data_IF_516816865059
#
_entry.id   IF_516816865059
#
_cell.length_a   1.000
_cell.length_b   1.000
_cell.length_c   1.000
_cell.angle_alpha   90.00
_cell.angle_beta   90.00
_cell.angle_gamma   90.00
#
_symmetry.space_group_name_H-M   'P 1'
#
loop_
_entity.id
_entity.type
_entity.pdbx_description
1 polymer ?
#
# COMPACT_ATOMS: atom_id res chain seq x y z
N UNK A 1 12.54 -14.63 -34.10
CA UNK A 1 11.48 -14.00 -34.37
C UNK A 1 11.21 -13.54 -32.56
N UNK A 2 11.53 -13.20 -31.83
CA UNK A 2 10.74 -12.87 -30.41
C UNK A 2 9.54 -12.29 -30.76
N UNK A 3 8.59 -12.30 -30.45
CA UNK A 3 7.09 -11.94 -31.19
C UNK A 3 6.92 -10.69 -29.93
N UNK A 4 6.80 -9.04 -30.83
CA UNK A 4 6.26 -8.18 -30.17
C UNK A 4 5.80 -8.06 -28.85
N UNK A 5 4.63 -9.05 -29.03
CA UNK A 5 3.81 -9.39 -27.15
C UNK A 5 5.06 -9.59 -26.34
N UNK A 6 5.91 -10.12 -26.63
CA UNK A 6 6.97 -10.38 -25.28
C UNK A 6 7.64 -9.16 -24.67
N UNK A 7 7.56 -8.27 -25.17
CA UNK A 7 8.04 -6.80 -24.97
C UNK A 7 7.41 -6.15 -24.62
N UNK A 8 5.60 -6.26 -24.69
CA UNK A 8 4.49 -5.12 -24.60
C UNK A 8 4.31 -5.96 -23.06
N UNK A 9 4.57 -7.12 -22.46
CA UNK A 9 4.22 -8.31 -21.46
C UNK A 9 5.25 -7.49 -20.41
N UNK A 10 6.43 -7.80 -20.83
CA UNK A 10 7.39 -6.95 -19.90
C UNK A 10 7.35 -5.53 -19.50
N UNK A 11 6.97 -4.75 -20.02
CA UNK A 11 6.47 -3.61 -20.14
C UNK A 11 5.55 -3.04 -19.08
N UNK A 12 4.26 -3.98 -19.91
CA UNK A 12 2.99 -3.51 -18.91
C UNK A 12 3.14 -4.28 -17.34
N UNK A 13 4.10 -5.18 -17.37
CA UNK A 13 4.26 -5.72 -15.86
C UNK A 13 5.43 -4.77 -14.90
N UNK A 14 6.57 -3.83 -15.88
CA UNK A 14 7.06 -2.77 -15.25
C UNK A 14 6.44 -2.21 -14.99
N UNK A 15 5.80 -1.20 -15.72
CA UNK A 15 4.45 -0.15 -15.66
C UNK A 15 3.87 -0.09 -13.65
N UNK A 16 3.29 -1.58 -14.00
CA UNK A 16 2.48 -1.78 -12.62
C UNK A 16 3.36 -1.58 -11.94
N UNK A 17 4.66 -2.73 -11.95
CA UNK A 17 5.56 -2.41 -10.49
C UNK A 17 5.85 -0.94 -9.74
N UNK A 18 6.12 0.06 -11.12
CA UNK A 18 6.53 1.22 -10.74
C UNK A 18 5.43 1.94 -10.41
N UNK A 19 4.17 1.76 -10.89
CA UNK A 19 3.19 2.39 -10.24
C UNK A 19 2.81 1.97 -9.24
N UNK A 20 3.23 0.70 -8.28
CA UNK A 20 3.14 0.24 -7.14
C UNK A 20 3.69 0.91 -6.05
N UNK A 21 5.05 1.38 -6.35
CA UNK A 21 6.08 1.91 -5.75
C UNK A 21 5.52 3.43 -6.01
N UNK A 22 5.20 4.27 -6.78
CA UNK A 22 4.97 5.59 -6.49
C UNK A 22 3.66 5.77 -5.66
N UNK A 23 2.32 5.11 -5.71
CA UNK A 23 1.38 4.74 -4.57
C UNK A 23 1.80 4.48 -3.35
N UNK A 24 2.85 3.45 -3.27
CA UNK A 24 3.71 3.51 -1.92
C UNK A 24 4.18 4.88 -1.43
N UNK A 25 4.88 5.46 -2.18
CA UNK A 25 5.32 6.63 -2.07
C UNK A 25 4.87 7.36 -1.99
N UNK A 26 3.66 7.92 -2.21
CA UNK A 26 2.59 9.10 -2.52
C UNK A 26 1.53 8.80 -1.69
N UNK A 27 0.95 7.75 -1.84
CA UNK A 27 -0.27 7.82 -1.46
C UNK A 27 -0.51 7.95 0.11
N UNK A 28 0.54 6.81 0.67
CA UNK A 28 0.75 6.46 2.15
C UNK A 28 0.74 7.37 2.95
N UNK A 29 2.32 8.65 2.64
CA UNK A 29 2.49 9.48 3.18
C UNK A 29 0.92 10.78 3.57
N UNK A 30 0.48 10.29 2.35
CA UNK A 30 -0.85 11.46 2.94
C UNK A 30 -2.01 10.87 3.18
N UNK A 31 -1.90 9.72 3.09
CA UNK A 31 -3.11 8.68 3.80
C UNK A 31 -3.00 8.95 5.35
N UNK A 32 -1.52 8.59 5.89
CA UNK A 32 -0.75 8.79 7.60
C UNK A 32 -1.59 10.28 7.79
N UNK A 33 -1.30 11.35 6.74
CA UNK A 33 -0.83 12.38 7.67
C UNK A 33 -2.52 13.14 7.60
N UNK A 34 -3.55 12.81 6.35
CA UNK A 34 -4.98 12.95 6.85
C UNK A 34 -5.64 12.25 7.55
N UNK A 35 -4.81 10.81 7.83
CA UNK A 35 -5.85 10.07 9.17
C UNK A 35 -5.11 10.44 10.51
N UNK A 36 -3.73 10.72 10.55
CA UNK A 36 -3.77 11.89 12.09
C UNK A 36 -4.60 13.17 12.27
N UNK A 37 -4.28 14.09 11.32
CA UNK A 37 -5.44 15.23 11.20
C UNK A 37 -6.71 15.46 11.63
N UNK A 38 -7.57 14.06 11.35
CA UNK A 38 -8.86 13.35 11.29
C UNK A 38 -8.80 13.23 12.78
N UNK A 39 -8.13 11.89 13.25
CA UNK A 39 -7.86 11.35 14.44
C UNK A 39 -7.81 12.30 15.83
N UNK A 40 -7.01 13.42 15.81
CA UNK A 40 -6.62 14.38 16.60
C UNK A 40 -6.31 15.52 15.96
N UNK A 41 -7.63 16.62 15.19
CA UNK A 41 -7.35 17.59 14.88
C UNK A 41 -6.30 19.06 15.40
N UNK A 42 -6.83 19.36 16.72
CA UNK A 42 -6.08 20.36 17.64
C UNK A 42 -4.63 19.95 17.51
N UNK A 43 -3.84 18.47 17.78
CA UNK A 43 -2.50 18.57 17.98
C UNK A 43 -2.01 18.40 16.13
N UNK A 44 -2.62 18.39 15.19
CA UNK A 44 -2.25 18.38 13.85
C UNK A 44 -2.09 19.41 13.36
N UNK A 45 -2.56 20.74 14.01
CA UNK A 45 -2.90 21.83 13.35
C UNK A 45 -4.12 22.28 12.76
N UNK A 46 -5.03 21.37 12.54
CA UNK A 46 -6.23 21.27 12.02
C UNK A 46 -7.00 20.91 10.13
N UNK A 47 -5.48 21.70 9.28
CA UNK A 47 -5.79 21.88 8.24
C UNK A 47 -4.17 20.93 8.00
N UNK A 48 -4.93 19.92 6.14
CA UNK A 48 -4.03 19.35 5.68
C UNK A 48 -3.07 20.44 4.88
N UNK A 49 -1.60 20.47 5.14
CA UNK A 49 -0.55 21.42 4.49
C UNK A 49 0.31 20.72 4.14
N UNK A 50 0.60 20.78 2.89
CA UNK A 50 1.44 19.98 2.09
C UNK A 50 2.87 20.25 2.93
N UNK A 51 3.32 21.32 3.75
CA UNK A 51 4.30 20.74 4.66
C UNK A 51 4.44 19.14 5.46
N UNK A 52 3.03 19.43 6.62
CA UNK A 52 3.10 17.86 7.33
C UNK A 52 3.32 16.93 6.41
N UNK A 53 2.84 16.90 5.19
CA UNK A 53 2.95 15.55 4.40
C UNK A 53 4.68 15.71 4.19
N UNK A 54 5.09 16.73 3.66
CA UNK A 54 6.60 16.72 3.21
C UNK A 54 7.48 16.39 4.86
N UNK A 55 7.29 16.40 5.80
CA UNK A 55 7.61 16.70 7.22
C UNK A 55 7.34 14.79 7.35
N UNK A 56 6.08 14.46 7.15
CA UNK A 56 5.79 13.11 7.47
C UNK A 56 6.81 12.18 6.57
N UNK A 57 6.31 12.19 5.24
CA UNK A 57 7.29 11.30 4.49
C UNK A 57 8.92 11.60 4.35
N UNK A 58 9.20 12.81 4.93
CA UNK A 58 10.88 12.57 4.98
C UNK A 58 11.51 12.18 6.89
N UNK A 59 10.65 11.88 7.13
CA UNK A 59 10.43 11.30 8.87
C UNK A 59 10.35 9.42 7.96
N UNK A 60 9.57 9.53 7.45
CA UNK A 60 9.77 7.96 6.84
C UNK A 60 11.03 7.22 6.31
N UNK A 61 11.72 8.46 5.56
CA UNK A 61 12.53 8.58 4.72
C UNK A 61 14.16 8.89 5.52
N UNK A 62 14.13 9.56 6.70
CA UNK A 62 15.05 9.30 7.19
C UNK A 62 15.08 8.53 8.71
N UNK A 63 13.83 7.78 9.13
CA UNK A 63 14.07 7.08 9.84
C UNK A 63 14.47 5.37 9.70
N UNK A 64 15.78 5.13 9.59
CA UNK A 64 16.32 3.93 9.86
C UNK A 64 15.80 2.52 10.11
N UNK A 65 15.02 3.05 11.42
CA UNK A 65 14.25 1.85 11.33
C UNK A 65 13.11 1.12 10.46
N UNK A 66 12.56 2.39 10.11
CA UNK A 66 11.76 1.94 9.00
C UNK A 66 11.98 1.40 8.02
N UNK A 67 13.21 1.61 7.30
CA UNK A 67 14.11 1.06 5.99
C UNK A 67 13.83 -0.73 6.10
N UNK A 68 14.20 -1.15 7.65
CA UNK A 68 14.21 -2.61 8.07
C UNK A 68 12.78 -3.49 7.28
N UNK A 69 11.80 -2.51 7.74
CA UNK A 69 10.59 -3.26 7.48
C UNK A 69 10.16 -2.66 5.62
N UNK A 70 9.96 -1.31 5.99
CA UNK A 70 9.58 -0.46 4.55
C UNK A 70 10.59 -1.04 3.08
N UNK A 71 11.66 -1.20 3.11
CA UNK A 71 12.25 -1.96 1.59
C UNK A 71 11.77 -3.03 1.35
N UNK A 72 11.66 -4.02 2.74
CA UNK A 72 10.81 -5.39 1.75
C UNK A 72 9.33 -5.34 1.97
N UNK A 73 8.67 -4.53 2.29
CA UNK A 73 7.48 -3.94 1.69
C UNK A 73 7.34 -3.49 0.28
N UNK A 74 8.35 -2.58 -0.19
CA UNK A 74 8.28 -2.42 -1.65
C UNK A 74 8.49 -3.12 -2.53
N UNK A 75 9.58 -4.04 -1.89
CA UNK A 75 10.08 -5.28 -2.70
C UNK A 75 9.22 -6.19 -3.17
N UNK A 76 8.12 -6.93 -1.59
CA UNK A 76 7.26 -7.68 -1.72
C UNK A 76 5.88 -7.24 -2.31
N UNK A 77 5.92 -6.37 -1.93
CA UNK A 77 4.04 -5.77 -2.28
C UNK A 77 4.13 -6.36 -3.86
N UNK A 78 4.59 -5.71 -4.37
CA UNK A 78 4.25 -5.98 -6.21
C UNK A 78 4.61 -7.49 -6.55
N UNK A 79 5.40 -8.13 -6.11
CA UNK A 79 5.85 -9.56 -5.92
C UNK A 79 4.63 -10.17 -5.78
N UNK A 80 4.15 -10.30 -4.44
CA UNK A 80 2.57 -10.35 -3.67
C UNK A 80 1.50 -10.15 -4.50
N UNK A 81 1.68 -9.20 -5.25
CA UNK A 81 0.52 -8.29 -5.76
C UNK A 81 -0.07 -9.21 -6.98
N UNK A 82 1.31 -9.27 -7.79
CA UNK A 82 1.32 -10.05 -9.02
C UNK A 82 0.74 -11.61 -8.78
N UNK A 83 1.62 -12.44 -8.20
CA UNK A 83 1.45 -13.61 -8.04
C UNK A 83 0.09 -13.79 -7.16
N UNK A 84 -0.96 -12.87 -6.87
CA UNK A 84 -2.81 -12.99 -6.53
C UNK A 84 -3.48 -12.22 -7.44
N UNK A 85 -2.95 -11.64 -8.44
CA UNK A 85 -3.49 -10.90 -10.11
C UNK A 85 -3.62 -12.01 -10.39
N UNK A 86 -2.63 -13.45 -10.72
CA UNK A 86 -2.82 -14.28 -11.57
C UNK A 86 -4.10 -15.73 -11.34
N UNK A 87 -4.54 -15.10 -10.00
CA UNK A 87 -5.42 -16.26 -9.34
C UNK A 87 -7.05 -15.70 -10.12
N UNK A 88 -7.80 -17.01 -10.59
CA UNK A 88 -9.32 -16.40 -10.92
C UNK A 88 -10.05 -15.67 -10.08
N UNK A 89 -9.96 -16.41 -8.72
CA UNK A 89 -10.72 -15.99 -7.43
C UNK A 89 -10.23 -14.57 -7.25
N UNK A 90 -9.09 -13.66 -7.46
CA UNK A 90 -8.91 -12.71 -6.56
C UNK A 90 -9.74 -11.21 -8.21
N UNK A 91 -10.10 -12.12 -9.28
CA UNK A 91 -11.21 -11.31 -9.68
C UNK A 91 -12.62 -11.38 -9.19
N UNK A 92 -12.82 -12.47 -8.97
CA UNK A 92 -14.13 -12.66 -9.19
C UNK A 92 -14.95 -12.93 -7.65
N UNK A 93 -13.74 -12.29 -6.85
CA UNK A 93 -14.42 -11.59 -5.13
C UNK A 93 -15.32 -10.45 -5.40
N UNK A 94 -16.68 -10.92 -4.40
CA UNK A 94 -17.41 -9.51 -4.88
C UNK A 94 -16.89 -8.23 -4.25
N UNK A 95 -17.36 -6.97 -4.88
CA UNK A 95 -16.62 -5.59 -4.61
C UNK A 95 -16.51 -5.45 -3.21
N UNK A 96 -17.30 -5.38 -2.41
CA UNK A 96 -17.43 -5.18 -0.86
C UNK A 96 -16.98 -6.24 -0.04
N UNK A 97 -16.39 -7.45 -0.18
CA UNK A 97 -15.40 -8.54 0.35
C UNK A 97 -13.89 -8.39 -0.34
N UNK A 98 -14.11 -7.34 -1.09
CA UNK A 98 -12.44 -7.19 -1.85
C UNK A 98 -12.25 -6.08 -1.51
N UNK A 99 -12.49 -4.93 -1.03
CA UNK A 99 -12.92 -3.91 -0.29
C UNK A 99 -12.43 -4.23 1.30
N UNK A 100 -13.36 -4.54 2.14
CA UNK A 100 -13.55 -4.99 3.45
C UNK A 100 -11.77 -5.65 3.52
N UNK A 101 -11.61 -7.24 2.70
CA UNK A 101 -10.03 -7.60 2.94
C UNK A 101 -9.18 -6.74 2.55
N UNK A 102 -9.06 -6.13 1.73
CA UNK A 102 -7.90 -5.02 1.19
C UNK A 102 -7.30 -4.05 2.34
N UNK A 103 -8.93 -3.74 3.21
CA UNK A 103 -8.28 -2.57 4.16
C UNK A 103 -8.27 -3.41 5.19
N UNK A 104 -8.65 -4.45 5.79
CA UNK A 104 -7.74 -5.24 6.68
C UNK A 104 -6.47 -5.36 6.85
N UNK A 105 -6.49 -6.30 5.50
CA UNK A 105 -4.67 -6.59 5.26
C UNK A 105 -3.87 -5.82 5.54
N UNK A 106 -4.40 -4.22 4.53
CA UNK A 106 -3.84 -2.91 4.47
C UNK A 106 -2.90 -2.56 5.44
N UNK A 107 -4.42 -2.27 6.79
CA UNK A 107 -4.02 -1.75 7.89
C UNK A 107 -3.11 -2.49 8.74
N UNK A 108 -2.90 -4.12 8.51
CA UNK A 108 -2.02 -4.99 9.33
C UNK A 108 -0.99 -4.66 8.82
N UNK A 109 -0.53 -4.93 7.08
CA UNK A 109 0.65 -4.76 7.36
C UNK A 109 1.17 -2.83 6.92
N UNK A 110 0.47 -2.24 7.13
CA UNK A 110 0.66 -0.59 7.74
C UNK A 110 1.38 -0.93 9.07
N UNK A 111 0.42 -1.51 10.10
CA UNK A 111 1.22 -1.46 11.91
C UNK A 111 2.25 -2.28 11.55
N UNK A 112 2.47 -3.30 10.73
CA UNK A 112 3.62 -4.07 10.85
C UNK A 112 4.81 -3.72 9.84
N UNK A 113 4.77 -2.67 9.05
CA UNK A 113 5.55 -1.73 8.29
C UNK A 113 5.76 -0.83 9.61
N UNK A 114 5.25 0.01 10.49
CA UNK A 114 5.41 0.95 11.10
C UNK A 114 5.88 0.49 12.69
N UNK A 115 5.69 -1.34 13.20
CA UNK A 115 6.03 -1.84 13.97
C UNK A 115 7.59 -0.84 14.65
N UNK A 116 8.67 -0.98 14.13
CA UNK A 116 9.76 -0.48 14.81
C UNK A 116 9.22 1.04 15.50
N UNK A 117 8.38 1.85 15.16
CA UNK A 117 8.30 3.32 15.41
C UNK A 117 7.52 3.23 16.71
N UNK A 118 6.08 2.40 16.39
CA UNK A 118 5.19 1.64 17.53
C UNK A 118 6.22 1.43 18.80
N UNK A 119 6.48 0.00 18.77
CA UNK A 119 7.39 -0.02 19.90
C UNK A 119 8.55 0.80 20.63
N UNK A 120 9.65 1.60 19.64
CA UNK A 120 10.18 2.78 20.39
C UNK A 120 9.44 3.60 20.97
N UNK A 121 8.03 4.02 20.81
CA UNK A 121 7.37 5.15 21.27
C UNK A 121 6.49 4.57 22.43
N UNK A 122 6.32 3.21 22.69
CA UNK A 122 5.97 3.00 23.92
C UNK A 122 6.78 2.86 25.19
N UNK A 123 7.81 3.47 25.31
CA UNK A 123 8.66 3.56 25.98
C UNK A 123 8.31 5.22 26.75
N UNK A 124 7.85 6.03 25.60
CA UNK A 124 7.82 7.60 25.86
C UNK A 124 6.61 7.79 26.05
N UNK A 125 5.35 7.96 25.53
CA UNK A 125 4.27 8.12 25.61
C UNK A 125 3.01 6.72 25.02
N UNK A 126 1.96 6.73 25.73
CA UNK A 126 0.63 6.46 24.91
C UNK A 126 0.00 7.13 23.63
N UNK A 127 0.22 8.48 23.63
CA UNK A 127 -0.17 9.14 22.90
C UNK A 127 0.42 9.05 21.31
N UNK A 128 2.10 9.18 21.64
CA UNK A 128 2.99 9.09 20.62
C UNK A 128 2.81 7.40 19.88
N UNK A 129 2.15 6.38 20.34
CA UNK A 129 2.30 4.96 20.24
C UNK A 129 1.00 5.04 19.79
N UNK A 130 -0.11 5.72 20.12
CA UNK A 130 -1.48 5.92 18.94
C UNK A 130 -1.36 6.35 17.81
N UNK A 131 -0.44 7.31 17.79
CA UNK A 131 -0.38 8.17 16.24
C UNK A 131 0.25 7.27 15.30
N UNK A 132 1.67 6.57 15.97
CA UNK A 132 2.40 5.95 15.16
C UNK A 132 1.43 4.22 14.64
N UNK A 133 0.51 3.85 15.59
CA UNK A 133 -0.49 2.81 15.28
C UNK A 133 -1.48 3.42 14.09
N UNK A 134 -2.17 4.71 14.68
CA UNK A 134 -3.18 4.99 13.41
C UNK A 134 -2.71 5.72 12.07
N UNK A 135 -2.04 5.75 12.01
CA UNK A 135 -0.93 6.28 11.30
C UNK A 135 -0.53 5.05 10.43
N UNK A 136 -0.44 4.13 10.60
CA UNK A 136 -0.21 2.66 10.66
C UNK A 136 -1.09 1.90 9.59
N UNK A 137 -2.50 2.10 10.41
CA UNK A 137 -3.44 1.73 9.76
C UNK A 137 -3.83 2.48 8.61
N UNK A 138 -4.08 3.73 9.12
CA UNK A 138 -4.73 4.35 8.01
C UNK A 138 -3.90 4.74 6.50
N UNK A 139 -2.20 4.25 6.49
CA UNK A 139 -2.03 4.77 5.68
C UNK A 139 -1.98 3.08 5.31
N UNK A 140 -1.74 1.96 5.71
CA UNK A 140 -1.30 0.33 5.06
C UNK A 140 -3.17 0.21 4.41
N UNK A 141 -4.40 1.10 5.10
CA UNK A 141 -5.87 0.17 4.46
C UNK A 141 -6.12 1.45 3.49
N UNK A 142 -5.31 2.36 3.50
CA UNK A 142 -5.93 3.34 2.00
C UNK A 142 -4.89 2.80 0.99
N UNK A 143 -3.66 2.49 0.72
CA UNK A 143 -2.59 2.09 0.15
C UNK A 143 -2.97 0.85 -0.52
N UNK A 144 -3.25 -0.03 0.11
CA UNK A 144 -3.31 -2.00 -0.10
C UNK A 144 -4.50 -1.84 -1.09
N UNK A 145 -5.60 -1.29 -0.45
CA UNK A 145 -6.93 -1.32 -1.31
C UNK A 145 -6.42 -1.09 -2.81
N UNK A 146 -5.98 0.30 -3.46
CA UNK A 146 -5.63 0.97 -4.32
C UNK A 146 -4.68 0.27 -5.08
N UNK A 147 -3.63 -0.11 -4.82
CA UNK A 147 -2.51 -1.10 -5.41
C UNK A 147 -3.50 -2.48 -5.69
N UNK A 148 -4.25 -3.28 -4.79
CA UNK A 148 -4.60 -4.47 -5.26
C UNK A 148 -6.01 -4.37 -6.53
N UNK A 149 -6.77 -2.82 -6.45
CA UNK A 149 -7.26 -2.57 -7.73
C UNK A 149 -6.69 -2.34 -8.94
N UNK A 150 -5.81 -1.91 -8.52
CA UNK A 150 -4.84 -1.50 -10.24
C UNK A 150 -4.04 -3.33 -10.32
N UNK A 151 -4.05 -4.06 -9.44
CA UNK A 151 -3.77 -5.65 -10.06
C UNK A 151 -5.04 -6.22 -10.50
N UNK A 152 -5.99 -6.28 -9.88
CA UNK A 152 -6.90 -6.71 -10.18
C UNK A 152 -8.05 -5.95 -11.62
N UNK A 153 -7.85 -4.37 -11.66
CA UNK A 153 -8.51 -4.38 -13.01
C UNK A 153 -7.53 -4.73 -14.45
N UNK A 154 -6.09 -4.87 -13.93
CA UNK A 154 -5.68 -5.38 -15.39
C UNK A 154 -5.26 -6.73 -14.89
N UNK A 155 -6.52 -7.54 -16.14
CA UNK A 155 -6.31 -9.08 -15.90
C UNK A 155 -5.52 -9.41 -16.88
N UNK A 156 -4.59 -10.15 -16.29
CA UNK A 156 -3.87 -11.20 -17.09
C UNK A 156 -4.08 -12.23 -18.31
N UNK A 157 -3.67 -11.97 -19.11
CA UNK A 157 -4.17 -12.38 -20.81
C UNK A 157 -4.75 -14.48 -20.71
N UNK A 158 -3.68 -14.72 -19.63
CA UNK A 158 -4.15 -16.40 -19.41
C UNK A 158 -5.54 -16.25 -18.79
N UNK A 159 -6.32 -15.60 -18.53
CA UNK A 159 -7.44 -15.11 -17.70
C UNK A 159 -8.77 -14.77 -18.87
N UNK A 160 -8.29 -14.18 -19.98
CA UNK A 160 -9.08 -13.36 -21.07
C UNK A 160 -9.24 -14.37 -22.09
N UNK A 161 -8.39 -15.58 -22.20
CA UNK A 161 -9.09 -16.28 -23.46
C UNK A 161 -10.41 -17.16 -22.71
N UNK A 162 -11.51 -17.08 -23.74
CA UNK A 162 -12.52 -17.88 -23.40
C UNK A 162 -12.22 -18.85 -23.23
N UNK A 163 -13.05 -20.09 -22.15
CA UNK A 163 -13.05 -21.13 -22.60
C UNK A 163 -13.38 -22.08 -23.67
N UNK A 164 -13.17 -22.26 -24.85
CA UNK A 164 -12.93 -22.60 -26.43
C UNK A 164 -12.43 -24.03 -25.87
N UNK A 165 -13.03 -24.79 -25.04
CA UNK A 165 -12.65 -26.02 -24.96
C UNK A 165 -13.85 -26.67 -24.04
N UNK A 166 -15.06 -26.81 -24.08
CA UNK A 166 -16.14 -27.83 -23.41
C UNK A 166 -17.33 -27.22 -24.16
#
# INVERSE_FOLDING_TARGET
MFPAEFGREVYKAKMKTILCVIIMLTITPIAAVTGLISYDPPRWGGEMKIENILIMASFGLITVQVWLTYIPALIFTPIIMKRLSEKEIFHTIPKWKFYLNSILYGAGAGIFILLPCILLSVGHSLDITLNWLWAGIVAGGITFPIISTLYRLIKPKKLQEPSLAS
#
